data_IF_813880283543
#
_entry.id   IF_813880283543
#
_cell.length_a   1.000
_cell.length_b   1.000
_cell.length_c   1.000
_cell.angle_alpha   90.00
_cell.angle_beta   90.00
_cell.angle_gamma   90.00
#
_symmetry.space_group_name_H-M   'P 1'
#
loop_
_entity.id
_entity.type
_entity.pdbx_description
1 polymer ?
#
# COMPACT_ATOMS: atom_id res chain seq x y z
N UNK A 1 -30.54 6.31 4.68
CA UNK A 1 -29.80 6.18 3.51
C UNK A 1 -28.26 6.77 3.31
N UNK A 2 -27.75 7.99 4.24
CA UNK A 2 -26.38 8.38 4.00
C UNK A 2 -25.16 7.59 4.50
N UNK A 3 -25.45 6.19 5.43
CA UNK A 3 -23.98 5.34 6.32
C UNK A 3 -23.64 5.14 5.04
N UNK A 4 -24.17 4.03 4.18
CA UNK A 4 -23.19 3.39 3.01
C UNK A 4 -22.68 4.47 2.27
N UNK A 5 -23.36 5.48 2.17
CA UNK A 5 -21.80 6.49 0.89
C UNK A 5 -20.53 6.60 1.87
N UNK A 6 -20.75 7.07 3.16
CA UNK A 6 -19.46 7.36 3.91
C UNK A 6 -18.61 6.06 4.02
N UNK A 7 -19.24 4.66 3.90
CA UNK A 7 -18.90 3.58 4.40
C UNK A 7 -18.24 2.92 2.97
N UNK A 8 -18.45 3.49 1.28
CA UNK A 8 -18.50 3.63 0.45
C UNK A 8 -17.05 4.35 -0.11
N UNK A 9 -16.69 5.56 0.66
CA UNK A 9 -16.03 6.56 0.18
C UNK A 9 -14.90 6.36 1.22
N UNK A 10 -15.03 5.74 1.97
CA UNK A 10 -13.47 5.21 2.85
C UNK A 10 -13.11 3.61 2.33
N UNK A 11 -14.03 3.45 1.69
CA UNK A 11 -13.55 2.02 1.13
C UNK A 11 -13.76 0.76 2.14
N UNK A 12 -14.54 1.13 3.23
CA UNK A 12 -14.88 -0.24 4.45
C UNK A 12 -15.50 -1.43 3.69
N UNK A 13 -15.46 -1.17 2.24
CA UNK A 13 -16.79 -2.64 1.71
C UNK A 13 -15.64 -3.22 1.01
N UNK A 14 -14.38 -3.47 1.01
CA UNK A 14 -13.32 -3.67 0.30
C UNK A 14 -11.55 -3.43 1.16
N UNK A 15 -11.56 -4.64 2.36
CA UNK A 15 -10.61 -4.58 3.17
C UNK A 15 -9.01 -4.39 1.98
N UNK A 16 -9.25 -5.26 1.11
CA UNK A 16 -7.59 -5.57 0.17
C UNK A 16 -6.72 -4.13 0.44
N UNK A 17 -7.16 -2.93 0.25
CA UNK A 17 -5.92 -1.75 -0.28
C UNK A 17 -5.93 -1.42 1.35
N UNK A 18 -6.48 -1.94 2.32
CA UNK A 18 -6.49 -1.71 3.77
C UNK A 18 -4.96 -2.48 4.10
N UNK A 19 -5.13 -3.92 3.84
CA UNK A 19 -4.17 -4.98 4.62
C UNK A 19 -2.84 -4.76 3.68
N UNK A 20 -2.43 -4.35 2.29
CA UNK A 20 -1.66 -3.84 1.93
C UNK A 20 -0.99 -2.87 2.53
N UNK A 21 -1.49 -1.31 3.17
CA UNK A 21 -0.76 -0.61 3.66
C UNK A 21 -0.22 -1.36 5.22
N UNK A 22 -1.60 -2.35 5.54
CA UNK A 22 -1.15 -2.80 7.20
C UNK A 22 0.09 -3.05 7.66
N UNK A 23 -0.19 -4.33 6.36
CA UNK A 23 1.13 -5.66 6.58
C UNK A 23 2.89 -4.83 6.30
N UNK A 24 2.82 -4.21 5.88
CA UNK A 24 4.63 -3.94 5.60
C UNK A 24 4.34 -2.84 6.74
N UNK A 25 3.56 -2.20 7.13
CA UNK A 25 3.66 -1.13 8.22
C UNK A 25 4.23 -2.33 9.63
N UNK A 26 3.09 -3.40 10.11
CA UNK A 26 3.56 -3.95 11.08
C UNK A 26 4.75 -4.93 10.66
N UNK A 27 5.36 -5.23 9.72
CA UNK A 27 6.78 -5.59 9.52
C UNK A 27 7.37 -4.90 9.82
N UNK A 28 7.77 -3.48 9.73
CA UNK A 28 8.66 -2.49 9.93
C UNK A 28 8.98 -2.53 11.44
N UNK A 29 7.94 -2.85 12.35
CA UNK A 29 7.53 -2.82 13.39
C UNK A 29 8.48 -3.96 14.19
N UNK A 30 8.33 -4.91 13.68
CA UNK A 30 8.72 -6.46 13.82
C UNK A 30 9.48 -6.48 13.72
N UNK A 31 10.35 -6.25 12.26
CA UNK A 31 12.11 -6.31 11.83
C UNK A 31 12.24 -5.58 12.64
N UNK A 32 12.45 -4.43 13.36
CA UNK A 32 12.96 -3.84 14.04
C UNK A 32 13.21 -4.28 15.22
N UNK A 33 12.06 -4.88 15.89
CA UNK A 33 12.23 -5.36 17.67
C UNK A 33 13.11 -6.96 17.47
N UNK A 34 13.83 -6.62 18.59
CA UNK A 34 14.63 -7.92 18.54
C UNK A 34 13.78 -9.70 19.19
N UNK A 35 13.07 -8.49 19.83
CA UNK A 35 11.92 -9.33 20.79
C UNK A 35 10.45 -8.98 20.61
N UNK A 36 9.15 -9.45 20.83
CA UNK A 36 7.82 -8.84 21.30
C UNK A 36 8.16 -8.73 22.91
N UNK A 37 8.41 -7.16 22.89
CA UNK A 37 8.20 -6.47 23.52
C UNK A 37 6.72 -5.68 24.17
N UNK A 38 6.41 -5.19 25.31
CA UNK A 38 5.11 -4.78 25.53
C UNK A 38 4.91 -3.22 24.47
N UNK A 39 6.37 -2.96 24.45
CA UNK A 39 6.11 -1.42 23.40
C UNK A 39 5.96 -2.38 21.69
N UNK A 40 6.46 -3.12 21.30
CA UNK A 40 5.97 -3.35 20.45
C UNK A 40 4.78 -3.81 20.14
N UNK A 41 4.27 -4.69 20.40
CA UNK A 41 2.56 -4.85 20.92
C UNK A 41 2.12 -3.68 20.91
N UNK A 42 2.44 -2.87 21.66
CA UNK A 42 1.59 -1.27 21.96
C UNK A 42 1.30 -0.45 20.71
N UNK A 43 2.49 -0.76 19.98
CA UNK A 43 2.82 -0.20 18.17
C UNK A 43 2.44 -0.82 17.47
N UNK A 44 2.06 -2.02 17.99
CA UNK A 44 1.00 -3.17 16.49
C UNK A 44 -0.11 -2.17 16.81
N UNK A 45 -0.77 -2.43 17.64
CA UNK A 45 -2.16 -1.69 18.06
C UNK A 45 -2.18 0.05 17.35
N UNK A 46 -1.07 0.41 17.57
CA UNK A 46 -1.34 2.09 17.28
C UNK A 46 -1.09 2.13 15.64
N UNK A 47 -0.66 1.49 15.00
CA UNK A 47 -0.27 1.28 13.79
C UNK A 47 -1.58 0.35 13.01
N UNK A 48 -2.02 -0.39 13.40
CA UNK A 48 -3.36 -1.00 13.10
C UNK A 48 -4.35 0.24 12.87
N UNK A 49 -4.59 0.44 14.37
CA UNK A 49 -5.76 1.89 14.22
C UNK A 49 -5.15 3.34 13.06
N UNK A 50 -4.22 2.85 12.91
CA UNK A 50 -3.62 4.09 11.91
C UNK A 50 -3.81 3.75 10.94
N UNK A 51 -3.82 2.71 10.49
CA UNK A 51 -4.17 2.04 8.78
C UNK A 51 -5.25 2.18 8.61
N UNK A 52 -6.34 1.83 9.76
CA UNK A 52 -7.54 1.94 9.36
C UNK A 52 -8.21 3.47 9.31
N UNK A 53 -7.70 4.71 9.51
CA UNK A 53 -7.67 5.92 9.22
C UNK A 53 -7.26 6.48 8.23
N UNK A 54 -5.84 6.32 8.33
CA UNK A 54 -5.28 6.65 6.84
C UNK A 54 -5.19 6.30 5.61
N UNK A 55 -5.83 4.76 5.25
CA UNK A 55 -6.14 4.53 4.05
C UNK A 55 -7.70 4.87 3.88
N UNK A 56 -8.32 4.97 4.59
CA UNK A 56 -9.64 5.62 4.29
C UNK A 56 -9.63 7.25 3.71
N UNK A 57 -8.44 7.52 4.69
CA UNK A 57 -8.31 9.45 4.42
C UNK A 57 -7.38 9.58 3.05
N UNK A 58 -6.56 8.59 2.85
CA UNK A 58 -5.99 8.74 1.65
C UNK A 58 -7.09 8.51 0.11
N UNK A 59 -7.77 7.79 0.16
CA UNK A 59 -9.21 7.25 -0.56
C UNK A 59 -10.12 8.39 -0.44
N UNK A 60 -10.00 8.89 0.17
CA UNK A 60 -11.05 10.87 0.51
C UNK A 60 -9.89 11.44 -0.54
N UNK A 61 -9.00 11.96 -0.07
CA UNK A 61 -8.33 12.49 -0.90
C UNK A 61 -7.76 12.38 -2.58
N UNK A 62 -7.75 10.69 -2.97
CA UNK A 62 -8.06 10.41 -4.33
C UNK A 62 -8.94 10.89 -4.86
N UNK A 63 -10.46 10.38 -4.42
CA UNK A 63 -11.43 10.93 -4.72
C UNK A 63 -12.21 12.35 -4.76
N UNK A 64 -11.59 13.13 -4.08
CA UNK A 64 -11.70 14.31 -4.28
C UNK A 64 -10.91 15.34 -5.45
N UNK A 65 -9.79 14.80 -5.56
CA UNK A 65 -8.68 14.79 -6.83
C UNK A 65 -9.51 14.58 -7.78
N UNK A 66 -9.56 13.41 -7.85
CA UNK A 66 -10.20 12.88 -9.49
C UNK A 66 -11.95 12.35 -9.59
N UNK A 67 -12.83 13.68 -8.55
CA UNK A 67 -14.02 13.41 -9.11
C UNK A 67 -14.71 13.53 -10.63
N UNK A 68 -13.94 14.39 -11.11
CA UNK A 68 -14.32 14.47 -12.32
C UNK A 68 -14.20 13.90 -13.09
N UNK A 69 -12.75 12.99 -13.20
CA UNK A 69 -12.20 12.20 -13.84
C UNK A 69 -13.00 10.89 -13.63
N UNK A 70 -13.39 10.25 -12.00
CA UNK A 70 -13.99 9.40 -11.86
C UNK A 70 -15.47 9.02 -12.39
N UNK A 71 -15.84 10.16 -13.05
CA UNK A 71 -17.19 10.17 -13.39
C UNK A 71 -17.57 9.87 -14.93
N UNK A 72 -15.91 9.83 -15.31
CA UNK A 72 -16.45 9.16 -16.62
C UNK A 72 -15.16 8.03 -16.90
N UNK A 73 -15.29 7.33 -15.77
CA UNK A 73 -14.48 6.13 -15.97
C UNK A 73 -15.82 5.12 -15.41
N UNK A 74 -16.24 3.73 -15.88
CA UNK A 74 -16.94 2.96 -16.27
C UNK A 74 -17.26 2.34 -14.33
N UNK A 75 -16.06 1.72 -14.19
CA UNK A 75 -15.74 0.99 -12.71
C UNK A 75 -15.95 2.61 -11.90
N UNK A 76 -15.65 3.57 -11.91
CA UNK A 76 -15.43 4.49 -10.77
C UNK A 76 -16.58 5.61 -11.13
N UNK A 77 -17.87 5.79 -11.80
CA UNK A 77 -18.47 6.61 -12.07
C UNK A 77 -19.70 6.49 -10.69
N UNK A 78 -20.17 5.23 -9.84
CA UNK A 78 -20.49 5.19 -8.99
C UNK A 78 -20.31 5.81 -7.35
N UNK A 79 -18.67 6.05 -7.71
CA UNK A 79 -18.46 6.66 -6.33
C UNK A 79 -18.70 7.71 -5.50
N UNK A 80 -19.07 7.83 -4.47
CA UNK A 80 -20.03 8.96 -3.36
C UNK A 80 -19.47 10.59 -4.04
N UNK A 81 -18.21 10.52 -4.36
CA UNK A 81 -18.26 12.25 -4.78
C UNK A 81 -18.30 12.34 -6.30
N UNK A 82 -18.35 11.43 -7.06
CA UNK A 82 -18.19 11.41 -8.47
C UNK A 82 -20.23 11.50 -9.01
N UNK A 83 -20.45 10.65 -7.92
CA UNK A 83 -22.18 10.33 -8.56
C UNK A 83 -22.79 11.62 -7.84
N UNK A 84 -22.57 12.60 -7.26
CA UNK A 84 -22.61 13.43 -6.14
C UNK A 84 -23.69 12.76 -5.03
N UNK A 85 -23.36 12.25 -4.64
CA UNK A 85 -24.29 10.97 -3.56
C UNK A 85 -23.56 11.67 -2.15
N UNK A 86 -22.07 12.25 -2.55
CA UNK A 86 -21.89 13.13 -0.84
C UNK A 86 -21.19 14.21 -1.72
N UNK A 87 -21.19 15.59 -0.82
CA UNK A 87 -20.41 16.65 -1.71
C UNK A 87 -18.93 17.03 -0.92
N UNK A 88 -18.15 17.52 -1.69
CA UNK A 88 -16.61 17.32 -0.97
C UNK A 88 -16.97 18.07 0.29
N UNK A 89 -17.61 18.70 0.98
CA UNK A 89 -17.71 19.38 2.10
C UNK A 89 -17.93 18.31 3.37
N UNK A 90 -18.71 17.41 2.93
CA UNK A 90 -18.95 16.36 3.81
C UNK A 90 -17.69 15.37 3.86
N UNK A 91 -16.77 15.13 2.57
CA UNK A 91 -15.80 14.68 2.73
C UNK A 91 -14.87 15.28 3.19
N UNK A 92 -14.26 16.11 3.11
CA UNK A 92 -13.62 17.06 3.85
C UNK A 92 -13.74 17.20 5.52
N UNK A 93 -15.01 17.31 6.04
CA UNK A 93 -15.14 17.06 7.68
C UNK A 93 -14.89 15.51 7.95
N UNK A 94 -15.15 14.70 7.06
CA UNK A 94 -15.16 13.24 7.46
C UNK A 94 -13.49 13.29 7.30
N UNK A 95 -12.50 13.85 6.49
CA UNK A 95 -11.15 13.54 6.63
C UNK A 95 -10.06 13.96 7.12
N UNK A 96 -10.63 15.50 7.78
CA UNK A 96 -10.43 16.02 8.98
C UNK A 96 -10.87 15.14 10.51
N UNK A 97 -11.58 14.87 10.42
CA UNK A 97 -11.85 13.86 11.42
C UNK A 97 -10.46 12.73 11.63
N UNK A 98 -10.48 12.06 10.50
CA UNK A 98 -9.71 10.81 10.47
C UNK A 98 -7.95 11.35 10.32
N UNK A 99 -8.02 12.70 10.30
CA UNK A 99 -6.74 12.39 10.27
C UNK A 99 -6.43 13.51 11.61
N UNK A 100 -7.24 13.81 12.35
CA UNK A 100 -7.01 14.47 13.35
C UNK A 100 -6.64 13.33 14.82
N UNK A 101 -6.96 12.38 14.20
CA UNK A 101 -7.14 11.18 15.01
C UNK A 101 -5.66 10.29 14.79
N UNK A 102 -5.50 10.16 13.43
CA UNK A 102 -4.07 9.70 12.78
C UNK A 102 -2.97 10.80 13.58
N UNK A 103 -3.19 12.02 13.21
CA UNK A 103 -2.13 12.83 13.72
C UNK A 103 -1.76 13.00 15.87
N UNK A 104 -2.88 12.44 16.20
CA UNK A 104 -2.87 12.07 17.78
C UNK A 104 -2.27 10.98 17.88
N UNK A 105 -2.28 9.66 17.46
CA UNK A 105 -1.57 8.53 17.39
C UNK A 105 -0.20 9.01 16.92
N UNK A 106 0.14 9.62 15.77
CA UNK A 106 1.31 10.15 15.38
C UNK A 106 2.54 10.50 16.47
N UNK A 107 1.28 11.76 17.40
CA UNK A 107 1.85 11.89 18.28
C UNK A 107 2.56 11.75 19.37
N UNK A 108 2.09 10.21 19.47
CA UNK A 108 2.59 9.01 20.63
C UNK A 108 4.13 8.39 20.31
N UNK A 109 3.87 9.32 18.96
CA UNK A 109 5.44 8.61 18.44
C UNK A 109 6.77 9.21 18.75
N UNK A 110 7.92 8.58 18.42
CA UNK A 110 9.13 9.47 18.39
C UNK A 110 9.10 10.50 17.58
N UNK A 111 10.32 11.88 17.53
CA UNK A 111 10.59 12.76 16.51
C UNK A 111 10.96 12.04 15.09
N UNK A 112 11.82 11.08 14.91
CA UNK A 112 11.82 10.34 13.36
C UNK A 112 10.63 9.89 12.89
N UNK A 113 9.64 9.15 13.88
CA UNK A 113 8.15 8.87 13.48
C UNK A 113 7.76 9.80 12.90
N UNK A 114 7.38 10.82 13.22
CA UNK A 114 6.64 12.11 13.42
C UNK A 114 7.24 12.96 11.59
N UNK A 115 8.89 13.29 11.80
CA UNK A 115 8.92 13.44 10.86
C UNK A 115 9.07 13.03 9.75
N UNK A 116 8.64 11.49 9.72
CA UNK A 116 9.01 10.51 8.59
C UNK A 116 6.71 10.12 8.39
N UNK A 117 6.04 10.97 9.36
CA UNK A 117 4.72 11.15 9.12
C UNK A 117 3.91 12.00 8.33
N UNK A 118 4.97 13.09 8.64
CA UNK A 118 4.44 14.63 7.80
C UNK A 118 5.09 14.11 6.19
N UNK A 119 6.40 13.85 6.09
CA UNK A 119 6.53 13.37 4.63
C UNK A 119 5.66 12.84 4.43
N UNK A 120 5.42 11.54 4.47
CA UNK A 120 4.29 10.74 4.27
C UNK A 120 2.98 11.45 3.69
N UNK A 121 2.67 12.51 4.34
CA UNK A 121 1.56 12.95 4.41
C UNK A 121 1.60 13.91 3.09
N UNK A 122 2.59 14.52 3.00
CA UNK A 122 3.11 15.20 1.57
C UNK A 122 2.39 14.35 0.27
N UNK A 123 3.62 13.12 0.40
CA UNK A 123 3.63 12.51 -0.49
C UNK A 123 1.96 11.53 -0.97
N UNK A 124 0.72 11.80 -0.06
CA UNK A 124 -0.46 10.86 -0.34
C UNK A 124 -1.50 12.03 -0.58
N UNK A 125 -0.72 13.59 -0.53
CA UNK A 125 -1.54 14.87 -1.38
C UNK A 125 -1.03 14.66 -2.46
N UNK A 126 0.16 14.64 -2.59
CA UNK A 126 0.53 14.45 -4.33
C UNK A 126 0.34 13.13 -5.06
N UNK A 127 0.74 11.92 -4.53
CA UNK A 127 0.19 10.94 -5.63
C UNK A 127 -1.39 11.39 -6.53
N UNK A 128 -2.50 11.72 -5.88
CA UNK A 128 -3.24 11.39 -7.19
C UNK A 128 -3.18 12.83 -8.32
N UNK A 129 -2.25 13.64 -8.21
CA UNK A 129 -2.01 15.03 -9.23
C UNK A 129 -0.88 14.24 -10.70
N UNK A 130 0.07 13.21 -9.87
CA UNK A 130 0.59 12.55 -11.08
C UNK A 130 0.09 11.75 -11.68
N UNK A 131 -0.57 11.27 -11.71
CA UNK A 131 -1.32 10.50 -12.66
C UNK A 131 -1.57 11.13 -14.10
N UNK A 132 -1.94 12.13 -14.07
CA UNK A 132 -1.97 13.53 -15.32
C UNK A 132 -0.93 13.72 -15.94
N UNK A 133 0.55 13.41 -15.33
CA UNK A 133 1.74 13.89 -15.78
C UNK A 133 2.57 12.98 -16.00
N UNK A 134 2.74 12.13 -15.22
CA UNK A 134 3.80 11.10 -14.91
C UNK A 134 3.39 9.87 -15.59
N UNK A 135 4.38 8.71 -16.30
CA UNK A 135 3.88 7.61 -16.71
C UNK A 135 4.16 6.61 -15.58
N UNK A 136 4.75 6.33 -14.71
CA UNK A 136 4.96 6.06 -13.44
C UNK A 136 4.11 6.19 -12.17
N UNK A 137 2.82 6.94 -11.96
CA UNK A 137 2.09 7.16 -10.71
C UNK A 137 2.20 5.76 -10.16
N UNK A 138 2.61 4.31 -10.25
CA UNK A 138 2.76 3.17 -9.39
C UNK A 138 3.82 3.05 -8.78
N UNK A 139 4.77 3.73 -9.03
CA UNK A 139 5.91 3.99 -8.50
C UNK A 139 6.13 5.31 -7.71
N UNK A 140 5.71 5.85 -7.36
CA UNK A 140 4.84 7.50 -6.55
C UNK A 140 3.83 6.49 -5.12
N UNK A 141 2.68 5.71 -5.86
CA UNK A 141 2.12 5.49 -5.42
C UNK A 141 3.01 4.26 -3.97
N UNK A 142 4.20 3.59 -4.34
CA UNK A 142 4.63 2.71 -4.06
C UNK A 142 5.55 2.68 -2.98
N UNK A 143 6.24 4.37 -3.33
CA UNK A 143 6.33 4.91 -1.92
C UNK A 143 5.26 5.67 -0.89
N UNK A 144 4.52 6.18 -1.41
CA UNK A 144 2.97 6.35 -0.28
C UNK A 144 2.57 5.58 0.37
N UNK A 145 2.34 4.51 -0.33
CA UNK A 145 2.04 3.07 0.25
C UNK A 145 2.25 2.46 1.62
N UNK A 146 3.72 2.25 1.11
CA UNK A 146 5.13 1.18 2.02
C UNK A 146 5.14 2.33 3.01
N UNK A 147 5.40 3.66 2.90
CA UNK A 147 5.86 4.56 4.29
C UNK A 147 5.85 3.78 5.85
N UNK A 148 4.39 3.18 5.76
CA UNK A 148 3.90 2.97 7.45
C UNK A 148 5.19 1.96 7.62
N UNK A 149 6.08 0.94 6.65
CA UNK A 149 7.13 -0.01 6.57
C UNK A 149 8.08 0.70 7.51
N UNK A 150 8.31 1.81 7.00
CA UNK A 150 9.83 3.11 7.90
C UNK A 150 8.90 3.57 9.05
N UNK A 151 7.68 4.18 9.13
CA UNK A 151 7.64 4.74 9.98
C UNK A 151 7.43 3.39 11.49
N UNK A 152 7.15 2.52 10.98
CA UNK A 152 6.98 1.28 12.04
C UNK A 152 8.22 0.90 12.60
N UNK A 153 9.39 0.51 11.59
CA UNK A 153 10.83 0.73 11.69
C UNK A 153 11.28 1.46 12.96
N UNK A 154 11.30 3.14 12.42
CA UNK A 154 11.78 4.26 12.93
C UNK A 154 10.90 4.48 14.75
N UNK A 155 9.35 3.98 14.68
CA UNK A 155 8.66 4.27 16.17
C UNK A 155 9.25 3.66 16.71
N UNK A 156 10.43 1.47 16.74
CA UNK A 156 10.82 1.41 17.47
C UNK A 156 12.07 1.81 17.55
N UNK A 157 13.07 1.99 16.86
CA UNK A 157 14.69 2.23 16.98
C UNK A 157 14.98 3.76 17.01
N UNK A 158 13.92 4.87 16.53
CA UNK A 158 13.81 6.64 16.71
C UNK A 158 15.03 7.02 15.57
N UNK A 159 15.32 5.68 14.32
CA UNK A 159 16.41 5.84 13.62
C UNK A 159 15.99 5.00 12.18
N UNK A 160 16.32 5.25 11.14
CA UNK A 160 16.60 4.84 9.97
C UNK A 160 17.75 4.47 9.64
N UNK A 161 17.86 2.73 9.44
CA UNK A 161 18.75 1.91 8.82
C UNK A 161 18.81 1.10 7.72
N UNK A 162 19.93 0.64 7.20
CA UNK A 162 19.93 0.16 5.58
C UNK A 162 18.67 -1.24 5.91
N UNK A 163 18.83 -1.93 6.76
CA UNK A 163 17.52 -2.78 6.67
C UNK A 163 16.20 -2.47 6.59
N UNK A 164 15.17 -1.77 7.27
CA UNK A 164 14.08 -0.81 6.50
C UNK A 164 14.02 -0.45 5.75
N UNK A 165 15.13 0.30 4.87
CA UNK A 165 15.34 0.90 3.20
C UNK A 165 15.44 -0.31 2.50
N UNK A 166 16.28 -1.40 2.86
CA UNK A 166 15.80 -2.48 1.71
C UNK A 166 14.08 -2.97 1.76
N UNK A 167 14.19 -2.95 3.05
CA UNK A 167 12.44 -3.75 3.41
C UNK A 167 11.16 -2.95 2.40
N UNK A 168 11.33 -1.70 2.62
CA UNK A 168 10.48 -0.77 2.00
C UNK A 168 11.36 -0.45 0.74
N UNK A 169 12.25 -0.84 -0.49
CA UNK A 169 12.36 -0.77 -1.37
C UNK A 169 11.44 -1.93 -2.13
N UNK A 170 11.79 -3.15 -1.50
CA UNK A 170 11.25 -4.19 -1.68
C UNK A 170 9.64 -4.17 -1.87
N UNK A 171 8.90 -3.41 -1.03
CA UNK A 171 7.81 -3.20 -0.47
C UNK A 171 6.91 -2.29 -1.97
N UNK A 172 8.37 -1.69 -2.52
CA UNK A 172 7.98 -0.46 -3.32
C UNK A 172 7.74 -1.30 -5.06
N UNK A 173 8.80 -1.88 -4.88
CA UNK A 173 8.95 -2.87 -6.34
C UNK A 173 7.64 -3.92 -6.47
N UNK A 174 6.56 -4.23 -5.33
CA UNK A 174 5.75 -4.94 -5.24
C UNK A 174 4.71 -4.13 -5.61
N UNK A 175 4.50 -2.84 -4.99
CA UNK A 175 3.35 -2.04 -5.43
C UNK A 175 3.30 -1.76 -6.75
N UNK A 176 5.00 -1.36 -7.54
CA UNK A 176 4.85 -1.29 -8.32
C UNK A 176 3.82 -2.34 -9.51
N UNK A 177 4.35 -3.42 -9.04
CA UNK A 177 3.84 -4.77 -9.49
C UNK A 177 2.28 -4.71 -9.76
N UNK A 178 1.58 -5.19 -8.25
CA UNK A 178 0.21 -5.30 -8.30
C UNK A 178 -0.59 -4.75 -8.76
N UNK A 179 -0.18 -2.85 -8.57
CA UNK A 179 -0.90 -1.41 -8.81
C UNK A 179 -0.97 -1.51 -10.26
N UNK A 180 -0.08 -2.01 -10.99
CA UNK A 180 0.31 -2.25 -12.65
C UNK A 180 -0.44 -3.33 -13.06
N UNK A 181 -1.03 -4.66 -12.42
CA UNK A 181 -1.79 -5.20 -12.74
C UNK A 181 -3.24 -4.65 -12.41
N UNK A 182 -3.22 -4.34 -11.09
CA UNK A 182 -4.78 -3.25 -11.15
C UNK A 182 -5.20 -2.24 -11.88
N UNK A 183 -3.80 -1.13 -12.96
CA UNK A 183 -4.56 -0.49 -13.78
C UNK A 183 -5.01 -0.64 -15.17
N UNK A 184 -4.75 -1.93 -15.16
CA UNK A 184 -4.80 -2.86 -16.61
C UNK A 184 -6.41 -2.70 -16.51
N UNK A 185 -7.37 -2.66 -15.69
CA UNK A 185 -8.48 -2.89 -15.59
C UNK A 185 -9.11 -1.60 -15.99
N UNK A 186 -8.74 -0.25 -15.71
CA UNK A 186 -9.00 0.93 -16.35
C UNK A 186 -8.53 1.39 -17.86
N UNK A 187 -7.60 0.71 -18.04
CA UNK A 187 -6.18 0.65 -19.60
C UNK A 187 -7.38 1.74 -20.55
N UNK A 188 -8.97 0.70 -20.98
CA UNK A 188 -9.26 1.67 -22.40
C UNK A 188 -10.06 3.02 -21.56
N UNK A 189 -10.40 3.42 -20.57
CA UNK A 189 -10.96 4.87 -20.22
C UNK A 189 -9.79 5.67 -20.02
N UNK A 190 -8.78 5.18 -18.93
CA UNK A 190 -7.69 5.95 -18.95
C UNK A 190 -6.82 5.94 -20.29
N UNK A 191 -7.13 5.63 -21.28
CA UNK A 191 -6.29 6.18 -22.49
C UNK A 191 -7.28 7.06 -22.96
N UNK A 192 -8.22 6.95 -23.49
CA UNK A 192 -9.30 7.97 -23.86
C UNK A 192 -9.47 9.45 -22.64
N UNK A 193 -9.14 9.26 -21.71
CA UNK A 193 -9.38 10.42 -21.06
C UNK A 193 -7.56 10.97 -21.00
N UNK A 194 -6.84 10.39 -21.77
CA UNK A 194 -5.34 11.14 -21.82
C UNK A 194 -4.91 10.80 -20.45
N UNK A 195 -4.78 9.79 -19.39
CA UNK A 195 -4.58 9.59 -18.50
C UNK A 195 -3.26 8.56 -18.52
N UNK A 196 -2.27 8.72 -17.47
CA UNK A 196 -0.95 8.13 -17.89
C UNK A 196 -0.96 7.06 -16.76
N UNK A 197 -0.55 5.74 -17.12
CA UNK A 197 -0.32 4.94 -16.07
C UNK A 197 0.79 3.47 -16.77
N UNK A 198 1.69 2.58 -15.52
CA UNK A 198 2.54 2.16 -16.08
C UNK A 198 1.69 0.84 -17.11
N UNK A 199 0.67 0.65 -16.93
CA UNK A 199 0.05 -0.20 -17.75
C UNK A 199 -0.28 -0.03 -18.89
N UNK A 200 -0.42 1.13 -19.39
CA UNK A 200 -0.31 2.24 -20.59
C UNK A 200 0.78 1.98 -21.72
N UNK A 201 2.12 2.22 -20.09
CA UNK A 201 3.36 2.00 -20.82
C UNK A 201 4.02 1.20 -21.00
N UNK A 202 3.77 0.19 -20.34
CA UNK A 202 4.12 -1.22 -20.36
C UNK A 202 3.61 -2.13 -21.62
N UNK A 203 1.99 -1.91 -21.87
CA UNK A 203 1.60 -2.14 -22.88
C UNK A 203 1.95 -3.77 -23.13
N UNK A 204 1.91 -4.40 -23.89
CA UNK A 204 1.86 -6.37 -23.80
C UNK A 204 3.65 -6.56 -23.35
N UNK A 205 4.61 -5.87 -23.17
CA UNK A 205 5.44 -5.46 -22.35
C UNK A 205 5.35 -6.06 -21.16
N UNK A 206 4.36 -5.56 -20.40
CA UNK A 206 3.86 -5.86 -18.68
C UNK A 206 4.13 -6.61 -18.11
N UNK A 207 3.79 -8.17 -18.35
CA UNK A 207 4.58 -9.66 -17.86
C UNK A 207 5.70 -9.59 -17.35
N UNK A 208 7.05 -8.93 -18.28
CA UNK A 208 8.52 -9.04 -18.59
C UNK A 208 8.72 -8.44 -17.49
N UNK A 209 8.00 -6.98 -17.07
CA UNK A 209 8.49 -6.07 -16.28
C UNK A 209 7.87 -6.62 -15.23
N UNK A 210 6.20 -7.35 -14.44
CA UNK A 210 6.17 -7.59 -13.55
C UNK A 210 7.42 -8.88 -12.69
N UNK A 211 7.47 -9.47 -13.66
CA UNK A 211 8.54 -10.41 -13.83
C UNK A 211 9.86 -9.88 -12.59
N UNK A 212 10.17 -8.87 -13.23
CA UNK A 212 11.49 -8.04 -12.85
C UNK A 212 11.36 -7.30 -11.67
N UNK A 213 10.15 -6.68 -11.77
CA UNK A 213 9.66 -6.09 -10.36
C UNK A 213 9.22 -6.94 -9.26
N UNK A 214 8.94 -8.46 -9.35
CA UNK A 214 9.10 -9.13 -8.27
C UNK A 214 10.31 -9.92 -8.41
N UNK A 215 11.16 -10.45 -8.48
CA UNK A 215 12.57 -10.58 -8.70
C UNK A 215 13.45 -9.49 -7.64
N UNK A 216 13.32 -8.05 -8.28
CA UNK A 216 13.57 -6.98 -7.25
C UNK A 216 12.85 -7.34 -5.81
N UNK A 217 11.94 -7.07 -5.66
CA UNK A 217 11.59 -7.54 -4.36
C UNK A 217 11.42 -8.42 -3.33
N UNK A 218 11.65 -9.82 -3.90
CA UNK A 218 12.50 -10.69 -3.44
C UNK A 218 13.49 -10.45 -3.10
N UNK A 219 14.63 -10.06 -3.80
CA UNK A 219 15.88 -9.78 -3.78
C UNK A 219 15.93 -8.76 -2.58
N UNK A 220 15.45 -7.49 -2.33
CA UNK A 220 15.64 -6.70 -1.14
C UNK A 220 15.19 -7.19 -0.02
N UNK A 221 14.13 -8.32 0.28
CA UNK A 221 13.17 -8.93 1.46
C UNK A 221 14.12 -9.52 1.77
N UNK A 222 15.22 -10.37 1.00
CA UNK A 222 16.19 -11.10 1.60
C UNK A 222 17.36 -10.94 1.91
N UNK A 223 18.00 -9.94 1.26
CA UNK A 223 19.13 -8.69 2.11
C UNK A 223 18.63 -7.82 3.21
N UNK A 224 17.24 -7.68 3.56
CA UNK A 224 16.79 -7.25 4.68
C UNK A 224 16.48 -7.86 5.74
N UNK A 225 15.87 -9.63 5.49
CA UNK A 225 16.27 -10.54 6.35
C UNK A 225 17.66 -11.01 6.52
N UNK A 226 18.85 -10.82 6.04
CA UNK A 226 20.14 -11.43 6.36
C UNK A 226 20.62 -10.42 7.21
N UNK A 227 20.17 -9.28 7.44
CA UNK A 227 21.04 -7.99 7.53
C UNK A 227 20.29 -7.69 8.93
N UNK A 228 18.92 -8.51 9.06
CA UNK A 228 17.87 -8.14 9.98
C UNK A 228 18.45 -9.04 10.93
N UNK A 229 19.31 -10.20 10.65
CA UNK A 229 19.44 -11.68 11.35
C UNK A 229 18.20 -12.21 11.59
N UNK A 230 17.35 -12.43 10.18
CA UNK A 230 16.34 -13.07 10.95
C UNK A 230 16.72 -14.75 9.71
N UNK A 231 15.97 -16.05 10.37
CA UNK A 231 16.30 -17.39 10.17
C UNK A 231 15.44 -18.08 9.37
N UNK A 232 15.03 -19.62 9.49
CA UNK A 232 14.75 -19.88 7.90
C UNK A 232 13.24 -19.84 8.12
N UNK A 233 12.56 -19.33 9.53
CA UNK A 233 11.63 -19.59 9.10
C UNK A 233 10.73 -18.18 8.58
N UNK A 234 11.94 -16.60 8.04
CA UNK A 234 11.38 -16.05 7.25
C UNK A 234 11.47 -16.20 5.79
N UNK A 235 13.23 -17.18 5.87
CA UNK A 235 12.95 -17.50 4.39
C UNK A 235 12.12 -18.63 3.54
N UNK A 236 11.40 -19.37 4.16
CA UNK A 236 10.24 -20.20 4.03
C UNK A 236 9.46 -19.38 3.55
N UNK A 237 8.96 -18.68 4.33
CA UNK A 237 7.69 -17.70 4.19
C UNK A 237 7.89 -17.05 2.68
N UNK A 238 9.53 -16.49 2.77
CA UNK A 238 9.69 -15.65 1.25
C UNK A 238 9.90 -16.32 0.28
N UNK A 239 10.39 -17.88 0.61
CA UNK A 239 9.55 -19.15 -0.63
C UNK A 239 8.58 -19.34 -1.14
N UNK A 240 7.44 -18.89 0.02
CA UNK A 240 6.33 -19.27 -0.13
C UNK A 240 5.61 -17.59 -1.30
N UNK A 241 6.10 -16.43 -0.85
CA UNK A 241 5.80 -15.18 -1.57
C UNK A 241 6.52 -15.52 -2.87
N UNK A 242 7.26 -16.29 -3.47
CA UNK A 242 8.22 -16.77 -4.52
C UNK A 242 7.20 -17.41 -5.47
N UNK A 243 6.60 -18.45 -4.70
CA UNK A 243 5.54 -19.68 -5.42
C UNK A 243 4.51 -18.67 -5.74
N UNK A 244 3.89 -17.60 -5.10
CA UNK A 244 2.55 -16.60 -5.14
C UNK A 244 3.18 -15.47 -6.22
N UNK A 245 4.15 -15.29 -6.62
CA UNK A 245 4.69 -14.61 -7.44
C UNK A 245 4.50 -15.07 -8.71
N UNK A 246 5.16 -16.58 -9.39
CA UNK A 246 5.33 -17.52 -10.39
C UNK A 246 4.23 -17.35 -10.37
N UNK A 247 2.71 -17.75 -9.68
CA UNK A 247 1.33 -17.93 -9.98
C UNK A 247 0.96 -16.57 -10.27
N UNK A 248 1.06 -15.75 -10.44
CA UNK A 248 0.47 -14.41 -10.87
C UNK A 248 1.15 -13.91 -11.66
N UNK A 249 2.69 -14.53 -12.42
CA UNK A 249 2.93 -14.23 -13.91
C UNK A 249 2.43 -15.25 -14.33
N UNK A 250 2.19 -16.54 -14.42
CA UNK A 250 2.22 -17.32 -15.12
C UNK A 250 0.79 -17.33 -15.48
N UNK A 251 -0.85 -16.95 -14.53
CA UNK A 251 -1.94 -16.75 -15.08
C UNK A 251 -2.30 -15.33 -14.92
N UNK A 252 -1.70 -14.26 -15.03
CA UNK A 252 -2.37 -12.83 -15.28
C UNK A 252 -2.70 -13.01 -17.17
N UNK A 253 -3.56 -12.15 -16.95
CA UNK A 253 -4.13 -11.73 -18.58
C UNK A 253 -4.37 -10.46 -18.34
N UNK A 254 -3.68 -9.67 -19.01
CA UNK A 254 -4.05 -7.81 -18.52
C UNK A 254 -5.07 -7.57 -18.88
N UNK A 255 -5.49 -8.61 -20.30
CA UNK A 255 -6.83 -7.54 -20.97
C UNK A 255 -8.01 -8.28 -20.20
N UNK A 256 -7.97 -9.19 -19.26
CA UNK A 256 -9.29 -9.63 -18.36
C UNK A 256 -9.21 -9.02 -17.05
N UNK A 257 -9.93 -7.38 -16.78
CA UNK A 257 -10.10 -7.01 -15.68
C UNK A 257 -10.62 -7.97 -14.75
N UNK A 258 -11.51 -8.53 -14.48
CA UNK A 258 -11.50 -9.64 -13.62
C UNK A 258 -10.70 -10.24 -12.69
N UNK A 259 -10.09 -10.92 -13.52
CA UNK A 259 -8.97 -11.72 -13.76
C UNK A 259 -7.51 -10.61 -12.62
N UNK A 260 -7.45 -9.64 -13.15
CA UNK A 260 -7.19 -8.39 -12.88
C UNK A 260 -6.91 -8.32 -11.41
N UNK A 261 -8.65 -7.87 -10.82
CA UNK A 261 -8.91 -7.74 -9.65
C UNK A 261 -8.64 -8.71 -8.51
N UNK A 262 -8.73 -10.01 -9.28
CA UNK A 262 -8.33 -11.39 -8.58
C UNK A 262 -6.99 -11.19 -7.89
N UNK A 263 -6.02 -10.77 -8.57
CA UNK A 263 -4.41 -11.25 -8.78
C UNK A 263 -4.02 -9.89 -8.04
N UNK A 264 -4.88 -8.65 -7.84
CA UNK A 264 -4.49 -7.54 -6.90
C UNK A 264 -5.03 -8.04 -5.74
N UNK A 265 -6.13 -8.69 -5.23
CA UNK A 265 -6.77 -9.08 -4.30
C UNK A 265 -6.06 -10.12 -3.90
N UNK A 266 -5.10 -10.94 -4.18
CA UNK A 266 -4.39 -11.95 -3.42
C UNK A 266 -2.70 -11.23 -3.23
N UNK A 267 -2.91 -10.17 -3.58
CA UNK A 267 -1.22 -9.27 -2.82
C UNK A 267 -1.83 -9.32 -1.34
N UNK A 268 -3.00 -9.31 -0.98
CA UNK A 268 -3.09 -9.45 0.67
C UNK A 268 -2.74 -10.46 1.37
N UNK A 269 -2.53 -11.31 0.79
CA UNK A 269 -1.97 -12.48 1.58
C UNK A 269 -0.12 -12.63 0.95
N UNK A 270 -0.12 -12.05 0.08
CA UNK A 270 1.86 -11.56 0.20
C UNK A 270 2.17 -10.84 1.29
N UNK A 271 1.57 -9.00 1.39
CA UNK A 271 1.51 -8.89 2.73
C UNK A 271 1.24 -9.51 3.91
N UNK A 272 0.49 -10.55 4.41
CA UNK A 272 0.19 -11.54 5.39
C UNK A 272 1.25 -12.63 5.20
N UNK A 273 2.00 -12.87 4.80
CA UNK A 273 3.23 -13.94 4.73
C UNK A 273 4.61 -13.41 5.25
N UNK A 274 5.11 -12.14 3.98
CA UNK A 274 5.81 -11.20 4.70
C UNK A 274 5.52 -10.94 6.34
N UNK A 275 4.53 -10.67 6.96
CA UNK A 275 4.69 -10.05 8.15
C UNK A 275 4.44 -11.06 8.86
N UNK A 276 3.93 -12.39 9.26
CA UNK A 276 4.23 -13.79 9.58
C UNK A 276 5.21 -14.22 9.68
N UNK A 277 6.10 -14.20 8.43
CA UNK A 277 7.30 -14.77 8.26
C UNK A 277 8.44 -13.90 9.35
N UNK A 278 7.82 -12.71 9.33
CA UNK A 278 9.30 -11.83 10.17
C UNK A 278 8.80 -12.03 11.40
N UNK A 279 7.63 -12.37 11.97
CA UNK A 279 6.56 -12.24 13.01
C UNK A 279 6.80 -14.00 13.65
N UNK A 280 6.84 -14.93 13.31
CA UNK A 280 7.17 -16.00 13.62
C UNK A 280 8.76 -16.34 13.88
N UNK A 281 9.38 -15.78 12.94
CA UNK A 281 10.92 -16.05 13.21
C UNK A 281 11.20 -15.59 14.63
N UNK A 282 10.77 -13.95 14.54
CA UNK A 282 11.18 -13.27 16.26
C UNK A 282 10.70 -13.55 17.49
N UNK A 283 9.70 -14.59 17.13
CA UNK A 283 8.63 -15.22 18.39
C UNK A 283 9.55 -16.71 18.79
N UNK A 284 10.10 -17.54 17.67
CA UNK A 284 10.83 -18.68 17.73
C UNK A 284 12.19 -18.91 18.14
N UNK A 285 12.96 -17.42 17.55
CA UNK A 285 14.17 -17.56 18.06
C UNK A 285 14.56 -16.08 18.93
#
# INVERSE_FOLDING_TARGET
MHFNHYFSLMRLHSLTGLWLVLFPSLSGIILASASLSWQAFFLLILFTIGAFLMRPAGCIINDIFDKEIDAHVERTKYRPLASGALNVKQALILLSLLLSIALVILLLTNKTTLILGVISMCMIIIYPLLKRYVWWPQLFLGFTFNMGSFLGWAAVKNQISIEPMLFYAGCIFWTLSYDTIYAHQDKRDDEKLGMKSTALYFGDTTKSWLKRFHLISLMMWLYAGILSSLNNIFYIALLAVGVMFHYQYKNLNPDDSSQCMYIFKNNSYVGLLLFLGILLDRVVN
#
